data_IF_461743269558
#
_entry.id   IF_461743269558
#
_cell.length_a   1.000
_cell.length_b   1.000
_cell.length_c   1.000
_cell.angle_alpha   90.00
_cell.angle_beta   90.00
_cell.angle_gamma   90.00
#
_symmetry.space_group_name_H-M   'P 1'
#
loop_
_entity.id
_entity.type
_entity.pdbx_description
1 polymer ?
#
# COMPACT_ATOMS: atom_id res chain seq x y z
N UNK A 1 -17.18 17.49 7.38
CA UNK A 1 -18.10 17.71 6.80
C UNK A 1 -18.25 16.54 5.18
N UNK A 2 -19.26 16.12 5.49
CA UNK A 2 -19.55 14.93 4.57
C UNK A 2 -19.60 15.73 2.85
N UNK A 3 -18.81 15.31 2.24
CA UNK A 3 -18.36 15.87 0.70
C UNK A 3 -19.38 15.33 -0.20
N UNK A 4 -20.29 15.92 -1.18
CA UNK A 4 -21.00 15.22 -2.18
C UNK A 4 -20.72 14.94 -2.90
N UNK A 5 -20.95 14.39 -4.15
CA UNK A 5 -20.30 14.09 -5.83
C UNK A 5 -20.30 16.00 -6.68
N UNK A 6 -21.30 16.81 -5.78
CA UNK A 6 -21.49 18.54 -6.59
C UNK A 6 -20.02 18.72 -5.83
N UNK A 7 -19.90 18.62 -4.52
CA UNK A 7 -18.38 19.51 -3.94
C UNK A 7 -17.78 18.96 -4.60
N UNK A 8 -17.39 17.35 -4.82
CA UNK A 8 -16.11 17.01 -5.55
C UNK A 8 -15.61 17.82 -7.07
N UNK A 9 -16.84 17.55 -7.45
CA UNK A 9 -17.03 17.83 -8.92
C UNK A 9 -16.92 19.31 -9.08
N UNK A 10 -17.13 20.30 -8.56
CA UNK A 10 -17.03 21.75 -8.55
C UNK A 10 -15.43 21.88 -7.99
N UNK A 11 -15.04 21.08 -7.01
CA UNK A 11 -13.78 21.33 -6.48
C UNK A 11 -12.77 21.26 -8.11
N UNK A 12 -12.87 19.75 -8.02
CA UNK A 12 -12.24 19.75 -9.65
C UNK A 12 -12.71 20.27 -10.52
N UNK A 13 -13.36 21.46 -10.64
CA UNK A 13 -13.70 21.99 -12.24
C UNK A 13 -14.35 21.09 -13.13
N UNK A 14 -15.17 20.34 -12.70
CA UNK A 14 -16.22 19.56 -13.53
C UNK A 14 -17.11 19.21 -13.84
N UNK A 15 -18.17 18.97 -14.67
CA UNK A 15 -19.52 18.56 -14.84
C UNK A 15 -19.55 17.88 -13.23
N UNK A 16 -20.61 18.08 -12.56
CA UNK A 16 -21.25 16.78 -11.83
C UNK A 16 -22.02 15.61 -12.60
N UNK A 17 -22.74 15.89 -13.85
CA UNK A 17 -23.53 14.80 -14.18
C UNK A 17 -22.19 14.36 -15.17
N UNK A 18 -21.41 14.43 -15.50
CA UNK A 18 -20.10 13.54 -16.39
C UNK A 18 -19.66 12.79 -14.61
N UNK A 19 -19.74 13.06 -13.68
CA UNK A 19 -19.03 12.27 -12.39
C UNK A 19 -20.44 11.26 -12.10
N UNK A 20 -21.43 11.86 -12.36
CA UNK A 20 -22.51 10.62 -12.04
C UNK A 20 -22.69 9.33 -13.39
N UNK A 21 -22.52 9.93 -14.55
CA UNK A 21 -22.56 9.33 -15.79
C UNK A 21 -21.31 8.54 -15.46
N UNK A 22 -20.11 8.93 -15.08
CA UNK A 22 -19.01 7.57 -15.32
C UNK A 22 -19.20 6.70 -13.75
N UNK A 23 -19.14 7.60 -12.62
CA UNK A 23 -19.21 6.65 -11.80
C UNK A 23 -20.48 6.20 -10.97
N UNK A 24 -21.65 6.62 -11.44
CA UNK A 24 -23.06 6.68 -10.53
C UNK A 24 -23.02 6.97 -9.22
N UNK A 25 -22.80 6.61 -8.52
CA UNK A 25 -22.25 7.30 -6.94
C UNK A 25 -21.37 7.65 -5.97
N UNK A 26 -21.27 7.74 -5.04
CA UNK A 26 -20.10 8.43 -4.54
C UNK A 26 -19.44 7.17 -3.76
N UNK A 27 -19.94 6.18 -3.57
CA UNK A 27 -19.09 5.27 -3.08
C UNK A 27 -18.30 4.44 -4.20
N UNK A 28 -18.90 4.28 -5.23
CA UNK A 28 -18.42 4.09 -6.44
C UNK A 28 -17.19 4.69 -7.01
N UNK A 29 -17.25 6.08 -7.14
CA UNK A 29 -16.16 6.90 -6.91
C UNK A 29 -14.95 6.75 -5.77
N UNK A 30 -15.58 6.35 -4.48
CA UNK A 30 -14.50 5.99 -3.98
C UNK A 30 -13.92 5.11 -3.99
N UNK A 31 -14.40 3.71 -4.35
CA UNK A 31 -13.92 2.50 -4.83
C UNK A 31 -12.98 2.97 -6.12
N UNK A 32 -13.55 3.86 -6.92
CA UNK A 32 -12.19 4.03 -8.67
C UNK A 32 -11.09 4.13 -7.73
N UNK A 33 -11.29 5.54 -6.83
CA UNK A 33 -10.01 6.35 -6.41
C UNK A 33 -9.00 5.27 -5.27
N UNK A 34 -9.53 4.45 -4.58
CA UNK A 34 -8.89 3.19 -3.82
C UNK A 34 -8.27 2.56 -4.95
N UNK A 35 -8.74 2.52 -5.91
CA UNK A 35 -7.79 1.63 -6.53
C UNK A 35 -6.84 2.44 -7.57
N UNK A 36 -7.19 3.49 -8.18
CA UNK A 36 -6.48 4.07 -8.76
C UNK A 36 -4.66 4.13 -7.68
N UNK A 37 -5.30 4.90 -6.74
CA UNK A 37 -4.13 5.27 -5.46
C UNK A 37 -3.26 3.65 -5.12
N UNK A 38 -4.15 2.43 -5.32
CA UNK A 38 -3.42 1.49 -4.85
C UNK A 38 -2.50 1.07 -5.98
N UNK A 39 -2.49 1.39 -7.34
CA UNK A 39 -2.10 0.76 -8.70
C UNK A 39 -0.90 2.54 -8.61
N UNK A 40 -0.84 3.50 -7.88
CA UNK A 40 -0.01 3.90 -7.98
C UNK A 40 0.97 3.57 -7.14
N UNK A 41 0.54 3.63 -6.00
CA UNK A 41 1.88 3.12 -4.91
C UNK A 41 2.85 1.86 -5.60
N UNK A 42 1.54 1.30 -5.95
CA UNK A 42 2.66 -0.25 -6.62
C UNK A 42 4.01 0.13 -8.24
N UNK A 43 3.29 1.14 -8.97
CA UNK A 43 3.95 1.73 -9.78
C UNK A 43 5.37 2.71 -9.27
N UNK A 44 5.47 3.38 -8.28
CA UNK A 44 6.08 3.70 -7.51
C UNK A 44 7.02 3.24 -6.78
N UNK A 45 6.67 1.77 -6.25
CA UNK A 45 7.28 1.03 -5.19
C UNK A 45 8.31 0.26 -6.64
N UNK A 46 7.83 -0.18 -7.50
CA UNK A 46 8.38 -1.17 -8.47
C UNK A 46 8.94 -0.36 -9.44
N UNK A 47 9.16 0.89 -9.51
CA UNK A 47 9.95 1.65 -10.51
C UNK A 47 10.59 1.40 -11.15
N UNK A 48 11.72 0.39 -10.76
CA UNK A 48 13.10 0.03 -10.88
C UNK A 48 13.14 -1.58 -10.96
N UNK A 49 11.45 -1.57 -11.08
CA UNK A 49 11.63 -3.17 -10.91
C UNK A 49 10.23 -3.47 -11.90
N UNK A 50 10.26 -2.81 -12.84
CA UNK A 50 8.69 -3.03 -13.85
C UNK A 50 8.23 -4.45 -13.82
N UNK A 51 9.62 -5.94 -14.38
CA UNK A 51 9.06 -6.64 -14.82
C UNK A 51 8.36 -7.62 -13.84
N UNK A 52 9.11 -7.53 -12.27
CA UNK A 52 8.80 -7.76 -11.11
C UNK A 52 7.61 -7.49 -10.94
N UNK A 53 6.81 -6.14 -10.86
CA UNK A 53 5.58 -5.69 -10.65
C UNK A 53 4.35 -6.50 -11.57
N UNK A 54 4.89 -7.08 -13.22
CA UNK A 54 4.47 -7.59 -13.64
C UNK A 54 3.77 -9.18 -13.06
N UNK A 55 4.89 -9.82 -12.96
CA UNK A 55 4.92 -11.18 -12.19
C UNK A 55 4.41 -11.26 -10.97
N UNK A 56 4.54 -10.13 -10.26
CA UNK A 56 3.38 -10.08 -9.08
C UNK A 56 2.20 -9.93 -9.28
N UNK A 57 2.06 -9.42 -10.29
CA UNK A 57 0.19 -9.16 -11.01
C UNK A 57 -0.36 -10.30 -11.38
N UNK A 58 0.80 -11.23 -11.95
CA UNK A 58 -0.17 -12.21 -12.37
C UNK A 58 0.08 -13.58 -11.54
N UNK A 59 0.73 -13.03 -9.74
CA UNK A 59 0.88 -13.97 -8.69
C UNK A 59 2.30 -15.08 -8.27
N UNK A 60 3.08 -14.35 -9.32
CA UNK A 60 4.17 -15.18 -9.67
C UNK A 60 5.45 -14.54 -8.65
N UNK A 61 6.20 -15.49 -7.98
CA UNK A 61 7.30 -14.41 -7.43
C UNK A 61 8.19 -14.13 -8.49
N UNK A 62 9.33 -13.16 -8.41
CA UNK A 62 10.06 -12.76 -9.62
C UNK A 62 10.96 -13.41 -9.26
N UNK A 63 11.36 -14.14 -10.59
CA UNK A 63 12.77 -15.15 -10.98
C UNK A 63 14.03 -14.02 -10.78
N UNK A 64 13.93 -13.34 -10.85
CA UNK A 64 15.61 -12.63 -10.49
C UNK A 64 15.56 -12.20 -9.02
N UNK A 65 14.59 -12.09 -8.01
CA UNK A 65 14.59 -11.30 -6.56
C UNK A 65 14.97 -13.05 -6.09
N UNK A 66 14.77 -14.41 -6.72
CA UNK A 66 14.91 -15.78 -6.34
C UNK A 66 17.07 -15.65 -6.65
N UNK A 67 17.47 -14.94 -7.64
CA UNK A 67 18.73 -15.39 -7.33
C UNK A 67 19.47 -14.35 -6.77
N UNK A 68 19.37 -13.31 -5.89
CA UNK A 68 19.18 -12.16 -5.26
C UNK A 68 20.70 -12.64 -3.93
N UNK A 69 22.02 -12.42 -3.67
CA UNK A 69 22.45 -12.85 -2.72
C UNK A 69 21.80 -11.82 -1.49
N UNK A 70 22.22 -11.85 -0.16
CA UNK A 70 21.56 -11.28 1.10
C UNK A 70 22.24 -9.82 0.98
N UNK A 71 22.92 -9.46 0.17
CA UNK A 71 23.24 -7.82 0.59
C UNK A 71 22.49 -6.89 -0.80
N UNK A 72 22.34 -7.84 -1.63
CA UNK A 72 21.14 -7.52 -2.74
C UNK A 72 19.77 -6.96 -2.46
N UNK A 73 19.16 -8.35 -1.55
CA UNK A 73 17.90 -8.36 -0.65
C UNK A 73 17.79 -7.43 0.26
N UNK A 74 18.93 -6.90 0.68
CA UNK A 74 18.79 -6.02 2.16
C UNK A 74 18.81 -4.31 0.83
N UNK A 75 19.81 -4.12 0.09
CA UNK A 75 19.69 -2.80 -0.60
C UNK A 75 18.05 -2.96 -1.36
N UNK A 76 17.70 -3.47 -1.83
CA UNK A 76 16.36 -3.82 -2.37
C UNK A 76 15.37 -3.77 -1.07
N UNK A 77 15.30 -4.04 -0.28
CA UNK A 77 14.16 -3.76 0.71
C UNK A 77 14.20 -2.70 1.62
N UNK A 78 15.74 -2.08 1.62
CA UNK A 78 16.23 -0.83 1.91
C UNK A 78 15.70 0.26 1.41
N UNK A 79 15.66 0.35 0.16
CA UNK A 79 15.38 1.20 -1.11
C UNK A 79 13.74 1.21 -1.10
N UNK A 80 13.14 -0.05 -1.11
CA UNK A 80 10.99 -0.29 -1.38
C UNK A 80 11.15 0.51 0.14
N UNK A 81 11.81 0.79 1.40
CA UNK A 81 11.19 1.20 2.20
C UNK A 81 11.02 2.34 2.26
N UNK A 82 12.39 2.97 1.87
CA UNK A 82 12.42 4.56 1.70
C UNK A 82 11.21 4.60 0.72
N UNK A 83 10.75 4.37 -0.75
CA UNK A 83 9.95 4.51 -1.05
C UNK A 83 8.74 4.43 -0.44
N UNK A 84 8.48 3.83 0.24
CA UNK A 84 7.36 3.51 0.81
C UNK A 84 6.92 4.29 1.18
N UNK A 85 8.18 4.98 2.55
CA UNK A 85 7.83 6.00 3.56
C UNK A 85 8.03 7.66 2.47
N UNK A 86 8.28 7.74 1.38
CA UNK A 86 8.15 8.79 0.58
C UNK A 86 7.17 8.58 -0.14
N UNK A 87 6.19 8.13 -0.52
CA UNK A 87 4.87 8.55 -0.96
C UNK A 87 3.58 8.43 -0.48
N UNK A 88 4.21 8.08 1.09
CA UNK A 88 2.99 7.87 2.52
C UNK A 88 2.22 9.28 2.95
N UNK A 89 3.02 10.26 2.93
CA UNK A 89 2.72 11.59 3.47
C UNK A 89 1.40 12.13 2.73
N UNK A 90 1.32 11.64 1.39
CA UNK A 90 -0.15 12.02 0.89
C UNK A 90 -1.04 10.66 0.40
N UNK A 91 -0.62 9.69 0.72
CA UNK A 91 -1.57 8.36 0.95
C UNK A 91 -1.76 7.82 1.71
N UNK A 92 -1.03 8.26 3.17
CA UNK A 92 -1.99 7.99 5.07
C UNK A 92 -3.40 9.01 4.93
N UNK A 93 -3.23 10.14 4.41
CA UNK A 93 -4.10 11.51 4.87
C UNK A 93 -5.63 11.02 4.25
N UNK A 94 -5.31 9.81 2.61
CA UNK A 94 -6.38 9.28 1.97
C UNK A 94 -6.62 7.82 2.69
N UNK A 95 -5.61 7.29 2.95
CA UNK A 95 -6.13 5.68 3.77
C UNK A 95 -6.69 6.11 4.92
N UNK A 96 -6.93 6.89 5.83
CA UNK A 96 -7.26 7.40 7.17
C UNK A 96 -8.65 7.65 6.38
N UNK A 97 -9.22 8.46 5.50
CA UNK A 97 -10.55 8.84 5.16
C UNK A 97 -11.36 7.72 4.92
N UNK A 98 -10.67 6.49 3.96
CA UNK A 98 -11.30 5.95 3.30
C UNK A 98 -11.40 4.83 3.94
N UNK A 99 -10.61 4.59 5.71
CA UNK A 99 -11.03 4.04 6.60
C UNK A 99 -12.50 4.00 7.52
N UNK A 100 -12.64 5.90 7.62
CA UNK A 100 -13.55 6.09 8.39
C UNK A 100 -14.52 6.42 7.60
N UNK A 101 -14.52 6.18 6.14
CA UNK A 101 -15.82 5.89 4.95
C UNK A 101 -16.49 4.68 5.06
N UNK A 102 -15.51 3.61 5.52
CA UNK A 102 -15.63 1.85 5.43
C UNK A 102 -16.89 1.49 6.06
N UNK A 103 -16.79 2.35 7.48
CA UNK A 103 -18.24 2.30 8.71
C UNK A 103 -19.35 2.18 8.34
N UNK A 104 -19.16 3.36 6.79
CA UNK A 104 -20.79 3.53 6.43
C UNK A 104 -21.15 3.24 4.94
N UNK A 105 -19.66 2.87 3.80
CA UNK A 105 -19.86 2.43 2.74
C UNK A 105 -18.96 0.67 2.42
N UNK A 106 -20.10 0.16 2.18
CA UNK A 106 -19.48 -1.48 2.50
C UNK A 106 -18.88 -1.84 1.27
N UNK A 107 -19.12 -1.28 -0.06
CA UNK A 107 -17.84 -1.15 -1.47
C UNK A 107 -16.57 -0.38 -1.10
N UNK A 108 -16.79 0.27 -0.59
CA UNK A 108 -15.18 0.56 -0.01
C UNK A 108 -14.60 -0.16 0.92
N UNK A 109 -15.09 -0.49 2.20
CA UNK A 109 -15.40 -1.88 3.19
C UNK A 109 -14.28 -2.87 2.03
N UNK A 110 -15.13 -3.85 1.38
CA UNK A 110 -14.61 -4.27 0.61
C UNK A 110 -13.54 -4.27 -0.23
N UNK A 111 -13.57 -2.92 -0.89
CA UNK A 111 -12.53 -2.65 -1.76
C UNK A 111 -11.22 -2.59 -0.69
N UNK A 112 -11.23 -2.28 -0.17
CA UNK A 112 -9.93 -1.71 0.88
C UNK A 112 -9.58 -3.25 1.40
N UNK A 113 -10.64 -4.25 1.65
CA UNK A 113 -9.78 -5.77 2.23
C UNK A 113 -9.62 -6.25 0.91
N UNK A 114 -9.99 -6.25 -0.09
CA UNK A 114 -9.29 -6.78 -1.31
C UNK A 114 -7.90 -6.10 -1.50
N UNK A 115 -7.58 -4.77 -1.34
CA UNK A 115 -6.04 -4.25 -1.51
C UNK A 115 -5.28 -4.70 -0.39
N UNK A 116 -5.69 -4.44 1.10
CA UNK A 116 -5.10 -5.58 1.89
C UNK A 116 -4.53 -6.71 1.53
N UNK A 117 -5.91 -7.66 1.22
CA UNK A 117 -5.03 -9.40 0.83
C UNK A 117 -4.41 -9.23 -0.22
N UNK A 118 -4.62 -8.33 -1.59
CA UNK A 118 -3.22 -8.09 -2.43
C UNK A 118 -1.96 -8.20 -1.94
N UNK A 119 -1.72 -7.16 -0.98
CA UNK A 119 -0.38 -6.32 -0.33
C UNK A 119 -0.39 -7.75 0.35
N UNK A 120 -0.85 -8.50 1.18
CA UNK A 120 0.20 -8.99 1.89
C UNK A 120 0.14 -10.54 1.14
N UNK A 121 -0.38 -10.70 -0.09
CA UNK A 121 0.11 -11.64 -1.51
C UNK A 121 1.34 -11.20 -1.69
N UNK A 122 1.64 -10.48 -2.09
CA UNK A 122 2.90 -9.72 -2.97
C UNK A 122 3.47 -9.92 -1.93
N UNK A 123 3.55 -9.69 -0.63
CA UNK A 123 5.03 -9.59 0.74
C UNK A 123 4.92 -11.17 0.41
N UNK A 124 3.93 -12.14 0.75
CA UNK A 124 4.32 -13.56 0.91
C UNK A 124 5.60 -14.00 -0.35
N UNK A 125 5.08 -13.71 -1.60
CA UNK A 125 5.50 -13.65 -2.80
C UNK A 125 6.85 -13.61 -2.67
N UNK A 126 7.30 -12.16 -2.38
CA UNK A 126 8.71 -11.06 -2.58
C UNK A 126 9.71 -12.26 -1.35
N UNK A 127 9.04 -12.36 -0.44
CA UNK A 127 9.57 -12.90 0.72
C UNK A 127 9.62 -14.53 0.74
N UNK A 128 9.07 -15.31 -0.04
CA UNK A 128 8.97 -16.49 -0.03
C UNK A 128 8.27 -17.11 1.02
N UNK A 129 7.46 -16.67 1.65
CA UNK A 129 6.86 -16.96 3.36
C UNK A 129 5.40 -16.83 2.71
N UNK A 130 4.81 -18.50 3.01
CA UNK A 130 3.98 -18.77 2.59
C UNK A 130 2.69 -18.64 4.26
N UNK A 131 3.57 -18.50 5.36
CA UNK A 131 3.18 -17.78 6.88
C UNK A 131 1.96 -16.56 6.60
N UNK A 132 0.35 -17.01 6.67
CA UNK A 132 -0.32 -15.56 6.10
C UNK A 132 -0.13 -14.37 7.23
N UNK A 133 0.42 -14.95 8.31
CA UNK A 133 0.64 -14.54 9.88
C UNK A 133 2.49 -13.14 9.19
N UNK A 134 2.74 -13.63 9.04
CA UNK A 134 4.12 -13.21 8.43
C UNK A 134 3.54 -11.47 7.78
N UNK A 135 3.08 -12.13 6.53
CA UNK A 135 2.92 -10.91 5.86
C UNK A 135 1.92 -9.89 6.31
N UNK A 136 0.63 -11.02 7.26
CA UNK A 136 -0.26 -9.59 8.02
C UNK A 136 0.39 -8.66 9.03
N UNK A 137 1.45 -9.02 10.18
CA UNK A 137 2.50 -8.70 11.07
C UNK A 137 3.24 -7.47 10.01
N UNK A 138 4.25 -8.26 9.05
CA UNK A 138 4.64 -6.78 7.99
C UNK A 138 3.68 -5.49 7.81
N UNK A 139 2.61 -5.84 7.01
CA UNK A 139 1.69 -4.82 7.09
C UNK A 139 1.25 -3.75 7.87
N UNK A 140 1.02 -4.82 8.86
CA UNK A 140 0.80 -3.58 10.30
C UNK A 140 1.75 -3.27 11.00
N UNK A 141 2.99 -3.65 10.87
CA UNK A 141 4.06 -2.92 11.68
C UNK A 141 4.33 -1.72 10.83
N UNK A 142 4.95 -1.86 9.30
CA UNK A 142 4.50 -0.66 8.28
C UNK A 142 3.69 0.45 8.47
N UNK A 143 2.50 0.11 8.38
CA UNK A 143 1.69 1.18 8.46
C UNK A 143 1.64 1.61 9.69
N UNK A 144 1.60 1.08 10.85
CA UNK A 144 1.93 1.68 12.55
C UNK A 144 2.84 2.31 12.64
N UNK A 145 4.23 2.35 12.26
CA UNK A 145 5.74 2.57 11.86
C UNK A 145 5.14 4.27 11.41
N UNK A 146 4.53 3.91 10.18
CA UNK A 146 4.35 5.32 9.67
C UNK A 146 3.30 6.26 10.15
N UNK A 147 2.03 5.81 10.82
CA UNK A 147 1.32 6.25 11.69
C UNK A 147 1.91 7.29 12.69
N UNK A 148 2.89 6.44 13.58
CA UNK A 148 3.60 6.80 14.40
C UNK A 148 4.47 8.02 14.01
N UNK A 149 5.16 8.09 12.61
CA UNK A 149 5.99 8.54 12.30
C UNK A 149 5.49 9.90 11.86
N UNK A 150 4.02 10.11 11.33
CA UNK A 150 3.81 11.39 11.33
C UNK A 150 3.16 12.12 12.72
N UNK A 151 2.97 11.51 13.52
CA UNK A 151 2.17 11.84 14.89
C UNK A 151 3.51 12.64 15.29
N UNK A 152 4.24 12.37 15.56
CA UNK A 152 6.10 12.51 15.87
C UNK A 152 7.05 12.06 14.94
N UNK A 153 7.40 12.84 14.34
CA UNK A 153 8.28 13.00 13.46
C UNK A 153 9.91 12.63 13.69
N UNK A 154 9.62 12.67 15.17
CA UNK A 154 11.15 12.82 16.26
C UNK A 154 11.27 10.91 16.46
N UNK A 155 10.59 10.37 16.18
CA UNK A 155 10.31 8.87 16.42
C UNK A 155 11.62 8.22 15.97
N UNK A 156 12.43 7.37 16.77
CA UNK A 156 13.06 6.37 15.69
C UNK A 156 13.19 5.94 14.94
N UNK A 157 12.90 6.19 13.71
CA UNK A 157 12.07 5.18 12.82
C UNK A 157 13.27 4.81 12.04
N UNK A 158 14.81 4.95 12.20
CA UNK A 158 15.48 4.27 11.00
C UNK A 158 16.24 3.05 12.13
N UNK A 159 16.01 2.97 13.58
CA UNK A 159 16.54 2.11 13.97
C UNK A 159 15.13 1.00 14.63
N UNK A 160 13.61 1.77 14.38
CA UNK A 160 12.49 0.92 14.11
C UNK A 160 12.64 0.12 12.77
N UNK A 161 13.05 0.30 11.78
CA UNK A 161 13.68 -0.35 10.37
C UNK A 161 13.84 -1.13 10.59
N UNK A 162 15.34 -1.09 10.68
CA UNK A 162 16.22 -1.99 11.42
C UNK A 162 15.86 -3.08 12.14
N UNK A 163 15.20 -2.86 13.45
CA UNK A 163 14.75 -4.31 14.15
C UNK A 163 14.11 -4.87 13.60
N UNK A 164 13.01 -3.95 12.81
CA UNK A 164 11.94 -4.77 12.13
C UNK A 164 12.72 -5.69 11.21
N UNK A 165 13.69 -5.48 10.10
CA UNK A 165 14.72 -6.06 9.43
C UNK A 165 15.03 -7.04 9.86
N UNK A 166 15.52 -7.38 10.96
CA UNK A 166 16.24 -8.20 11.35
C UNK A 166 15.49 -9.28 11.84
N UNK A 167 14.44 -8.68 12.29
CA UNK A 167 13.08 -9.75 13.34
C UNK A 167 12.51 -10.41 12.53
N UNK A 168 11.97 -9.89 11.88
CA UNK A 168 11.22 -11.10 10.46
C UNK A 168 12.01 -11.47 9.60
N UNK A 169 13.65 -11.13 9.10
CA UNK A 169 13.80 -11.14 8.35
C UNK A 169 15.10 -12.62 7.93
N UNK A 170 15.83 -12.30 9.52
CA UNK A 170 16.81 -13.17 10.33
C UNK A 170 16.67 -14.51 9.92
N UNK A 171 15.54 -14.79 10.58
CA UNK A 171 14.51 -15.97 10.79
C UNK A 171 14.37 -16.60 9.63
N UNK A 172 14.31 -16.47 8.43
CA UNK A 172 14.46 -17.07 7.32
C UNK A 172 15.35 -18.14 7.12
N UNK A 173 16.75 -17.94 7.83
CA UNK A 173 17.77 -18.58 6.78
C UNK A 173 17.95 -19.76 7.60
N UNK A 174 17.68 -20.24 8.42
CA UNK A 174 17.52 -21.30 8.78
C UNK A 174 16.32 -22.94 8.31
#
# INVERSE_FOLDING_TARGET
RRSTIKVIADYAGVNHGLVHHYFGSKEELMVALIQHQSQQVLLVLFRDYPDWLEELLQEHRPKDLAKMNQKQLDQFMDAGMDRFFSIYDDFDKILSEFMAMSAEMPKVANKLREVLRKRRKFLGLIFNNNNPGFATLLVASLTGLLLHYRLDPKIAIKEARVLLREKLFDHQLE
#
